data_IF_784574969428
#
_entry.id   IF_784574969428
#
_cell.length_a   1.000
_cell.length_b   1.000
_cell.length_c   1.000
_cell.angle_alpha   90.00
_cell.angle_beta   90.00
_cell.angle_gamma   90.00
#
_symmetry.space_group_name_H-M   'P 1'
#
loop_
_entity.id
_entity.type
_entity.pdbx_description
1 polymer ?
#
# COMPACT_ATOMS: atom_id res chain seq x y z
N UNK A 1 -9.82 14.52 0.00
CA UNK A 1 -9.49 13.16 0.11
C UNK A 1 -9.95 12.93 -2.03
N UNK A 2 -9.74 12.50 -2.40
CA UNK A 2 -10.59 11.60 -3.71
C UNK A 2 -10.63 9.79 -3.67
N UNK A 3 -10.01 9.25 -2.92
CA UNK A 3 -10.50 8.19 -2.88
C UNK A 3 -10.02 7.53 -1.20
N UNK A 4 -10.61 6.51 -1.18
CA UNK A 4 -10.72 5.63 0.38
C UNK A 4 -10.79 4.22 -0.34
N UNK A 5 -10.20 3.17 0.51
CA UNK A 5 -10.16 1.93 0.53
C UNK A 5 -10.07 0.98 1.84
N UNK A 6 -10.25 0.01 2.25
CA UNK A 6 -10.40 -0.92 3.06
C UNK A 6 -9.77 -2.07 3.24
N UNK A 7 -8.77 -2.54 3.50
CA UNK A 7 -8.77 -4.14 3.56
C UNK A 7 -9.50 -4.48 5.16
N UNK A 8 -9.04 -5.84 5.31
CA UNK A 8 -9.46 -7.27 6.59
C UNK A 8 -9.49 -5.87 7.70
N UNK A 9 -8.19 -4.86 8.16
CA UNK A 9 -8.57 -4.13 9.74
C UNK A 9 -7.57 -2.87 9.42
N UNK A 10 -7.31 -2.90 8.01
CA UNK A 10 -6.56 -1.70 7.81
C UNK A 10 -7.22 -0.66 7.02
N UNK A 11 -7.20 0.71 6.51
CA UNK A 11 -7.90 1.50 5.79
C UNK A 11 -6.96 2.45 5.39
N UNK A 12 -6.95 2.98 3.86
CA UNK A 12 -5.84 3.68 2.77
C UNK A 12 -6.88 4.58 2.22
N UNK A 13 -5.97 6.11 2.76
CA UNK A 13 -6.77 7.27 1.93
C UNK A 13 -6.18 7.58 0.87
N UNK A 14 -6.49 8.53 -0.17
CA UNK A 14 -5.77 9.28 -1.51
C UNK A 14 -6.30 10.62 -1.04
N UNK A 15 -5.47 11.50 -0.86
CA UNK A 15 -5.45 12.90 -0.57
C UNK A 15 -5.29 13.59 -2.10
N UNK A 16 -5.87 14.39 -2.27
CA UNK A 16 -6.11 15.84 -3.62
C UNK A 16 -4.44 16.04 -4.05
N UNK A 17 -3.45 15.63 -3.37
CA UNK A 17 -2.21 16.17 -3.23
C UNK A 17 -1.38 14.96 -3.51
N UNK A 18 -1.90 13.66 -4.15
CA UNK A 18 -1.11 12.73 -4.62
C UNK A 18 -0.71 11.56 -3.83
N UNK A 19 -1.10 11.84 -1.92
CA UNK A 19 -0.30 11.75 -1.19
C UNK A 19 -0.81 10.49 -0.52
N UNK A 20 -0.57 9.27 0.15
CA UNK A 20 -1.25 8.19 0.38
C UNK A 20 -1.23 8.12 1.90
N UNK A 21 -2.15 8.10 2.37
CA UNK A 21 -2.26 7.81 3.84
C UNK A 21 -3.19 6.36 4.63
N UNK A 22 -2.32 6.11 5.38
CA UNK A 22 -3.31 4.23 6.03
C UNK A 22 -2.91 4.17 7.12
N UNK A 23 -3.89 3.75 8.49
CA UNK A 23 -4.42 3.60 9.60
C UNK A 23 -4.84 1.63 9.75
N UNK A 24 -4.89 1.68 11.33
CA UNK A 24 -5.65 0.12 11.55
C UNK A 24 -4.16 -0.45 11.60
N UNK A 25 -4.53 -1.94 11.48
CA UNK A 25 -3.71 -3.67 11.62
C UNK A 25 -2.75 -2.90 10.98
N UNK A 26 -1.20 -3.26 11.43
CA UNK A 26 0.10 -2.73 10.18
C UNK A 26 0.87 -4.24 10.34
N UNK A 27 0.58 -5.40 11.14
CA UNK A 27 1.47 -7.08 11.30
C UNK A 27 1.97 -7.50 9.82
N UNK A 28 1.54 -7.33 8.90
CA UNK A 28 2.09 -7.24 7.41
C UNK A 28 2.76 -6.24 6.57
N UNK A 29 2.80 -5.46 7.46
CA UNK A 29 3.36 -3.89 6.50
C UNK A 29 2.22 -3.25 5.67
N UNK A 30 1.35 -3.47 5.87
CA UNK A 30 -0.32 -3.10 4.59
C UNK A 30 -0.55 -1.73 5.00
N UNK A 31 0.09 -0.86 6.13
CA UNK A 31 0.40 0.36 6.35
C UNK A 31 1.23 1.25 5.22
N UNK A 32 2.43 0.32 4.90
CA UNK A 32 3.78 1.29 3.90
C UNK A 32 4.22 2.42 4.74
N UNK A 33 4.49 2.24 5.74
CA UNK A 33 4.95 3.23 6.31
C UNK A 33 6.39 2.28 7.19
N UNK A 34 6.86 1.47 6.54
CA UNK A 34 8.26 0.64 6.59
C UNK A 34 8.48 -0.18 8.06
N UNK A 35 7.02 -0.03 8.14
CA UNK A 35 7.09 -0.69 9.84
C UNK A 35 6.39 -2.00 9.74
N UNK A 36 6.73 -3.10 11.03
CA UNK A 36 5.58 -4.17 11.10
C UNK A 36 5.15 -4.29 12.39
N UNK A 37 4.07 -4.38 12.58
CA UNK A 37 3.78 -5.56 13.84
C UNK A 37 2.84 -4.36 14.91
N UNK A 38 3.00 -3.16 14.69
CA UNK A 38 2.54 -1.98 15.09
C UNK A 38 1.51 -1.27 14.57
N UNK A 39 0.35 -1.48 14.85
CA UNK A 39 -1.11 -0.85 14.78
C UNK A 39 -0.83 0.82 14.83
N UNK A 40 -1.35 1.27 13.55
CA UNK A 40 -1.81 3.16 13.69
C UNK A 40 -2.76 2.91 13.91
N UNK A 41 -2.92 4.09 14.97
CA UNK A 41 -4.96 4.17 16.00
C UNK A 41 -4.74 6.33 14.74
N UNK A 42 -4.21 5.86 14.04
CA UNK A 42 -4.10 7.66 13.69
C UNK A 42 -3.17 7.46 11.85
N UNK A 43 -3.78 8.22 11.12
CA UNK A 43 -3.10 8.30 9.75
C UNK A 43 -1.89 8.21 9.75
N UNK A 44 -1.11 7.63 8.87
CA UNK A 44 0.49 8.00 9.35
C UNK A 44 0.26 7.92 7.20
N UNK A 45 1.58 8.17 7.02
CA UNK A 45 2.07 8.42 5.33
C UNK A 45 2.76 7.28 4.59
N UNK A 46 2.17 6.84 3.87
CA UNK A 46 2.71 5.32 3.05
C UNK A 46 3.89 6.26 2.62
N UNK A 47 5.54 5.67 3.09
CA UNK A 47 6.64 6.22 2.77
C UNK A 47 7.13 6.52 1.16
N UNK A 48 7.89 6.85 0.19
CA UNK A 48 8.43 6.71 -0.46
C UNK A 48 7.75 7.09 -1.87
N UNK A 49 6.16 7.10 -1.31
CA UNK A 49 5.01 7.18 -2.33
C UNK A 49 4.41 8.42 -2.63
N UNK A 50 4.53 8.94 -3.82
CA UNK A 50 3.54 10.28 -4.30
C UNK A 50 3.15 10.08 -5.96
N UNK A 51 2.50 11.12 -6.35
CA UNK A 51 1.70 11.52 -7.25
C UNK A 51 0.68 10.03 -7.63
N UNK A 52 0.17 9.40 -6.65
CA UNK A 52 -0.54 8.59 -6.47
C UNK A 52 -1.99 8.87 -7.57
N UNK A 53 -2.39 8.11 -8.05
CA UNK A 53 -3.93 8.54 -8.60
C UNK A 53 -5.22 7.70 -8.63
N UNK A 54 -4.79 6.72 -8.06
CA UNK A 54 -5.58 5.83 -7.57
C UNK A 54 -4.94 4.51 -6.53
N UNK A 55 -6.24 4.05 -5.66
CA UNK A 55 -5.63 3.20 -4.55
C UNK A 55 -6.66 1.73 -4.63
N UNK A 56 -6.30 0.79 -4.42
CA UNK A 56 -6.78 -0.30 -3.78
C UNK A 56 -6.75 -1.45 -2.74
N UNK A 57 -7.19 -2.35 -1.83
CA UNK A 57 -7.01 -2.90 -1.14
C UNK A 57 -7.15 -4.16 -1.12
N UNK A 58 -6.24 -5.22 -0.86
CA UNK A 58 -6.96 -6.41 -0.37
C UNK A 58 -7.34 -6.99 0.69
N UNK A 59 -6.58 -8.07 1.32
CA UNK A 59 -7.21 -8.60 2.84
C UNK A 59 -5.66 -7.57 3.96
N UNK A 60 -5.00 -7.59 3.58
CA UNK A 60 -3.71 -7.33 3.81
C UNK A 60 -2.33 -7.13 3.06
N UNK A 61 -3.19 -6.42 2.32
CA UNK A 61 -1.98 -5.66 0.98
C UNK A 61 -2.91 -4.65 0.36
N UNK A 62 -2.31 -3.70 -0.59
CA UNK A 62 -2.55 -2.03 -0.96
C UNK A 62 -1.67 -2.17 -1.61
N UNK A 63 -2.63 -1.47 -2.87
CA UNK A 63 -2.11 -1.48 -3.99
C UNK A 63 -2.20 -0.07 -4.79
N UNK A 64 -1.33 0.60 -5.40
CA UNK A 64 -1.09 1.83 -5.49
C UNK A 64 -0.95 2.38 -6.93
N UNK A 65 -1.83 3.62 -8.19
CA UNK A 65 -1.28 3.24 -9.36
C UNK A 65 -0.56 4.85 -8.58
N UNK A 66 0.52 4.94 -10.09
CA UNK A 66 1.02 6.51 -10.13
C UNK A 66 0.46 7.33 -11.46
N UNK A 67 0.83 8.41 -11.93
CA UNK A 67 0.20 9.59 -12.73
C UNK A 67 1.22 8.84 -13.93
N UNK A 68 2.47 8.21 -13.68
CA UNK A 68 3.48 7.91 -14.58
C UNK A 68 3.20 6.19 -15.05
N UNK A 69 1.97 5.77 -14.66
CA UNK A 69 1.16 4.32 -15.12
C UNK A 69 2.23 3.57 -14.40
N UNK A 70 3.41 3.35 -13.23
CA UNK A 70 3.83 2.90 -12.52
C UNK A 70 2.76 2.03 -11.25
N UNK A 71 2.66 0.79 -11.00
CA UNK A 71 1.93 0.14 -10.07
C UNK A 71 2.76 -0.17 -8.92
N UNK A 72 2.42 0.13 -7.68
CA UNK A 72 3.28 -0.02 -6.67
C UNK A 72 2.37 -0.81 -5.56
N UNK A 73 2.73 -1.83 -4.39
CA UNK A 73 1.87 -2.70 -3.80
C UNK A 73 3.40 -3.04 -2.51
N UNK A 74 2.45 -3.34 -1.66
CA UNK A 74 2.98 -3.90 -0.44
C UNK A 74 1.89 -4.21 0.73
N UNK A 75 2.93 -4.69 1.83
CA UNK A 75 2.00 -5.50 2.77
C UNK A 75 2.41 -6.76 2.20
N UNK A 76 1.56 -7.87 2.89
CA UNK A 76 1.18 -9.50 2.87
C UNK A 76 1.29 -9.88 1.40
N UNK A 77 2.50 -11.07 1.55
CA UNK A 77 2.66 -11.33 -0.06
C UNK A 77 3.18 -12.83 -0.24
N UNK A 78 2.34 -13.87 0.45
CA UNK A 78 2.86 -15.23 0.39
C UNK A 78 2.12 -16.02 -0.42
N UNK A 79 1.35 -15.17 -1.26
CA UNK A 79 0.54 -15.77 -2.73
C UNK A 79 1.61 -14.92 -3.98
N UNK A 80 2.36 -14.51 -3.63
CA UNK A 80 3.01 -13.38 -4.62
C UNK A 80 1.82 -12.09 -5.18
N UNK A 81 1.37 -11.66 -4.02
CA UNK A 81 0.63 -10.64 -4.33
C UNK A 81 0.62 -9.21 -5.05
N UNK A 82 1.72 -9.00 -4.32
CA UNK A 82 2.62 -7.80 -4.46
C UNK A 82 3.16 -7.49 -6.46
N UNK A 83 3.43 -8.63 -7.13
CA UNK A 83 3.73 -8.26 -8.18
C UNK A 83 5.50 -8.54 -8.49
N UNK A 84 5.99 -8.59 -7.55
CA UNK A 84 7.76 -8.03 -7.91
C UNK A 84 8.57 -9.06 -7.53
N UNK A 85 7.89 -10.38 -7.75
CA UNK A 85 8.51 -11.65 -8.38
C UNK A 85 9.16 -12.51 -7.20
N UNK A 86 8.60 -11.92 -6.06
CA UNK A 86 8.53 -12.75 -4.65
C UNK A 86 7.53 -13.27 -4.02
N UNK A 87 7.96 -13.85 -3.11
CA UNK A 87 6.53 -14.35 -2.02
C UNK A 87 6.70 -13.34 -0.20
N UNK A 88 7.81 -12.53 -0.53
CA UNK A 88 8.40 -11.85 0.84
C UNK A 88 7.45 -10.63 1.01
N UNK A 89 6.70 -10.43 2.46
CA UNK A 89 6.07 -9.15 2.90
C UNK A 89 6.83 -7.78 3.08
N UNK A 90 5.75 -6.80 2.15
CA UNK A 90 6.92 -5.44 2.25
C UNK A 90 6.35 -4.43 3.29
N UNK A 91 7.08 -4.03 3.59
CA UNK A 91 6.64 -2.56 4.77
C UNK A 91 7.12 -1.76 3.80
N UNK A 92 7.06 -1.62 2.95
CA UNK A 92 7.55 -0.37 2.10
C UNK A 92 6.71 -0.52 0.53
N UNK A 93 6.24 0.46 -0.22
CA UNK A 93 5.88 0.05 -1.48
C UNK A 93 7.20 -0.51 -1.87
N UNK A 94 6.69 -1.76 -3.10
CA UNK A 94 7.76 -2.23 -4.02
C UNK A 94 7.16 -2.37 -5.74
N UNK A 95 8.21 -1.41 -6.26
CA UNK A 95 6.95 -2.02 -8.08
C UNK A 95 6.66 -3.15 -8.47
N UNK A 96 5.64 -3.11 -9.05
CA UNK A 96 4.89 -4.29 -9.76
C UNK A 96 5.34 -4.17 -10.87
N UNK A 97 5.91 -5.45 -11.52
CA UNK A 97 6.57 -6.18 -12.41
C UNK A 97 5.44 -6.51 -13.74
N UNK A 98 5.29 -5.73 -14.63
CA UNK A 98 4.29 -5.83 -15.45
C UNK A 98 5.64 -5.91 -16.38
N UNK A 99 5.42 -7.39 -16.93
CA UNK A 99 5.93 -7.96 -17.93
C UNK A 99 5.31 -7.28 -19.06
N UNK A 100 6.02 -6.49 -20.23
CA UNK A 100 5.86 -6.52 -21.40
C UNK A 100 5.90 -7.59 -22.37
#
# INVERSE_FOLDING_TARGET
VTAITAGMSHTVALKNDGTVWAWGRNDMGQLGDGTTSTPRLTPVVVSGLSNVTAITAGLSHTVALKDDGTVWAWGYNAYGQLGDGTTSDRSAPVQVFLNQ
#
